data_IF_020325613776
#
_entry.id   IF_020325613776
#
_cell.length_a   1.000
_cell.length_b   1.000
_cell.length_c   1.000
_cell.angle_alpha   90.00
_cell.angle_beta   90.00
_cell.angle_gamma   90.00
#
_symmetry.space_group_name_H-M   'P 1'
#
loop_
_entity.id
_entity.type
_entity.pdbx_description
1 polymer ?
#
# COMPACT_ATOMS: atom_id res chain seq x y z
N UNK A 1 -2.80 -0.58 -14.79
CA UNK A 1 -3.24 0.78 -13.63
C UNK A 1 -1.35 0.62 -12.90
N UNK A 2 -0.76 1.45 -13.46
CA UNK A 2 0.70 1.76 -12.72
C UNK A 2 0.43 2.19 -11.59
N UNK A 3 1.30 1.87 -10.57
CA UNK A 3 1.39 2.15 -9.37
C UNK A 3 1.75 3.77 -9.88
N UNK A 4 1.54 4.63 -8.56
CA UNK A 4 1.97 6.02 -8.20
C UNK A 4 1.96 6.63 -7.17
N UNK A 5 2.08 5.55 -6.25
CA UNK A 5 2.33 6.18 -4.97
C UNK A 5 2.97 5.13 -4.16
N UNK A 6 3.60 4.91 -3.17
CA UNK A 6 4.20 4.38 -2.04
C UNK A 6 4.20 4.66 -0.92
N UNK A 7 3.53 3.96 0.02
CA UNK A 7 3.63 3.54 1.36
C UNK A 7 4.47 3.20 2.32
N UNK A 8 5.45 4.23 3.00
CA UNK A 8 6.44 4.28 3.80
C UNK A 8 6.10 3.49 4.87
N UNK A 9 6.47 1.88 5.54
CA UNK A 9 6.26 1.40 6.48
C UNK A 9 7.66 1.59 7.36
N UNK A 10 7.91 2.72 8.55
CA UNK A 10 9.21 2.73 9.40
C UNK A 10 9.29 2.27 10.60
N UNK A 11 10.28 1.93 11.36
CA UNK A 11 10.04 1.22 12.12
C UNK A 11 10.43 2.41 13.83
N UNK A 12 9.03 1.67 14.77
CA UNK A 12 8.45 2.37 15.64
C UNK A 12 9.82 2.61 16.74
N UNK A 13 11.14 2.91 16.48
CA UNK A 13 12.22 2.82 17.42
C UNK A 13 12.41 3.40 18.66
N UNK A 14 12.05 3.37 19.64
CA UNK A 14 12.35 4.22 20.47
C UNK A 14 10.93 5.38 20.57
N UNK A 15 10.32 5.42 19.66
CA UNK A 15 9.89 7.30 19.52
C UNK A 15 8.01 6.94 20.17
N UNK A 16 8.07 6.97 21.03
CA UNK A 16 7.07 7.40 21.94
C UNK A 16 5.89 8.74 21.79
N UNK A 17 4.97 9.18 21.88
CA UNK A 17 4.84 10.47 21.91
C UNK A 17 5.34 11.64 20.97
N UNK A 18 5.28 12.84 21.68
CA UNK A 18 5.37 13.98 21.00
C UNK A 18 6.78 14.14 20.21
N UNK A 19 7.71 13.10 20.21
CA UNK A 19 8.98 13.47 19.35
C UNK A 19 8.31 12.72 18.27
N UNK A 20 7.42 12.16 17.72
CA UNK A 20 7.31 11.31 16.54
C UNK A 20 7.45 11.98 15.34
N UNK A 21 6.81 13.37 15.28
CA UNK A 21 6.75 14.05 14.05
C UNK A 21 8.18 14.54 14.03
N UNK A 22 9.18 14.87 14.64
CA UNK A 22 10.34 15.17 14.52
C UNK A 22 11.33 14.24 13.33
N UNK A 23 11.03 12.91 13.56
CA UNK A 23 11.11 11.76 13.21
C UNK A 23 10.65 11.80 11.93
N UNK A 24 9.29 11.64 11.77
CA UNK A 24 9.00 11.45 10.68
C UNK A 24 9.01 12.97 9.63
N UNK A 25 9.57 14.30 9.96
CA UNK A 25 9.75 15.42 9.29
C UNK A 25 11.49 14.84 9.15
N UNK A 26 12.50 14.14 10.11
CA UNK A 26 13.26 13.57 9.07
C UNK A 26 13.80 12.90 8.36
N UNK A 27 12.57 11.76 8.13
CA UNK A 27 12.76 10.59 7.73
C UNK A 27 12.29 10.92 6.20
N UNK A 28 10.79 12.32 6.03
CA UNK A 28 11.14 13.14 4.90
C UNK A 28 11.92 13.76 3.92
N UNK A 29 12.81 14.40 4.44
CA UNK A 29 13.46 14.54 4.30
C UNK A 29 14.67 13.93 3.82
N UNK A 30 15.15 12.33 4.05
CA UNK A 30 15.84 11.65 4.01
C UNK A 30 15.42 10.50 2.72
N UNK A 31 14.03 10.68 2.86
CA UNK A 31 13.36 10.24 1.17
C UNK A 31 13.46 11.66 0.14
N UNK A 32 13.35 12.42 0.52
CA UNK A 32 13.04 13.18 -0.50
C UNK A 32 15.13 13.51 -0.95
N UNK A 33 15.90 13.29 -0.29
CA UNK A 33 17.22 13.11 -0.64
C UNK A 33 17.61 11.95 -1.61
N UNK A 34 17.21 10.75 -0.79
CA UNK A 34 17.46 10.21 -1.61
C UNK A 34 17.15 9.90 -3.21
N UNK A 35 15.73 10.38 -3.25
CA UNK A 35 15.35 10.05 -4.46
C UNK A 35 15.80 11.65 -5.74
N UNK A 36 16.67 12.13 -5.58
CA UNK A 36 17.09 13.85 -5.78
C UNK A 36 17.93 13.36 -7.20
N UNK A 37 18.41 11.62 -7.51
CA UNK A 37 18.93 11.40 -8.33
C UNK A 37 18.03 10.55 -9.50
N UNK A 38 17.15 10.14 -9.25
CA UNK A 38 16.20 8.77 -9.67
C UNK A 38 15.27 9.93 -10.90
N UNK A 39 15.25 9.29 -11.74
CA UNK A 39 13.97 9.90 -13.13
C UNK A 39 12.84 9.63 -12.48
N UNK A 40 11.77 10.83 -12.49
CA UNK A 40 10.84 11.14 -11.78
C UNK A 40 10.18 12.29 -11.22
N UNK A 41 8.98 12.28 -10.88
CA UNK A 41 8.71 13.52 -10.06
C UNK A 41 8.39 12.94 -9.01
N UNK A 42 8.84 13.13 -7.69
CA UNK A 42 8.13 12.25 -6.50
C UNK A 42 7.78 13.80 -5.27
N UNK A 43 6.45 13.81 -5.17
CA UNK A 43 6.18 14.14 -3.73
C UNK A 43 6.02 13.52 -3.02
N UNK A 44 6.77 13.37 -1.84
CA UNK A 44 6.59 13.31 -0.26
C UNK A 44 6.31 13.76 0.83
N UNK A 45 4.97 13.05 1.51
CA UNK A 45 4.09 14.07 2.48
C UNK A 45 3.32 12.80 3.33
N UNK A 46 3.20 13.80 4.54
CA UNK A 46 2.73 12.86 5.79
C UNK A 46 1.21 12.81 5.34
N UNK A 47 0.60 11.84 5.78
CA UNK A 47 -0.78 11.81 5.91
C UNK A 47 -1.51 10.83 6.91
N UNK A 48 -2.23 11.36 7.65
CA UNK A 48 -3.14 10.60 8.63
C UNK A 48 -1.82 9.22 9.24
N UNK A 49 -0.79 10.20 9.87
CA UNK A 49 -0.12 9.38 11.14
C UNK A 49 1.21 8.60 9.53
N UNK A 50 0.97 8.35 8.49
CA UNK A 50 1.44 7.31 7.60
C UNK A 50 2.81 8.62 6.37
N UNK A 51 3.69 7.66 6.02
CA UNK A 51 4.40 8.95 4.86
C UNK A 51 4.16 8.11 3.30
N UNK A 52 3.87 8.98 2.50
CA UNK A 52 3.79 8.48 1.00
C UNK A 52 4.80 9.06 0.10
N UNK A 53 5.03 8.57 -0.46
CA UNK A 53 5.66 8.67 -2.05
C UNK A 53 4.82 8.91 -3.11
N UNK A 54 3.97 10.04 -3.34
CA UNK A 54 3.46 10.36 -4.66
C UNK A 54 4.51 10.70 -5.89
N UNK A 55 4.28 9.33 -7.16
CA UNK A 55 4.89 9.50 -8.42
C UNK A 55 3.84 10.72 -9.40
N UNK A 56 4.49 11.21 -9.96
CA UNK A 56 3.80 12.19 -10.92
C UNK A 56 4.50 11.60 -12.71
N UNK A 57 3.89 11.42 -13.83
CA UNK A 57 4.07 10.83 -14.55
C UNK A 57 5.21 9.50 -14.80
N UNK A 58 5.85 10.03 -15.68
CA UNK A 58 6.89 8.42 -16.03
C UNK A 58 8.00 8.67 -14.71
N UNK A 59 8.38 7.32 -14.30
CA UNK A 59 9.49 7.38 -12.92
C UNK A 59 10.02 6.16 -13.59
N UNK A 60 11.47 5.93 -12.71
CA UNK A 60 12.26 4.49 -12.71
C UNK A 60 11.56 3.88 -11.49
N UNK A 61 10.31 3.07 -11.61
CA UNK A 61 9.94 2.01 -10.49
C UNK A 61 11.13 1.17 -9.89
N UNK A 62 12.24 0.77 -10.38
CA UNK A 62 13.39 -0.43 -9.71
C UNK A 62 13.70 0.55 -8.94
N UNK A 63 14.87 1.71 -9.82
CA UNK A 63 15.45 3.07 -9.22
C UNK A 63 15.10 3.59 -7.60
N UNK A 64 13.45 3.95 -8.07
CA UNK A 64 12.97 4.05 -6.71
C UNK A 64 13.11 3.37 -5.33
N UNK A 65 12.28 2.08 -5.56
CA UNK A 65 12.44 1.07 -4.56
C UNK A 65 13.63 1.21 -4.23
N UNK A 66 14.81 0.59 -4.84
CA UNK A 66 16.67 0.72 -4.57
C UNK A 66 17.05 1.81 -3.59
N UNK A 67 16.48 3.38 -4.24
CA UNK A 67 16.74 4.03 -3.39
C UNK A 67 16.20 4.21 -2.17
N UNK A 68 14.59 3.78 -1.57
CA UNK A 68 14.03 3.79 -0.86
C UNK A 68 14.47 2.99 0.19
N UNK A 69 15.16 1.76 -0.42
CA UNK A 69 15.50 0.70 0.59
C UNK A 69 16.97 1.42 1.10
N UNK A 70 17.79 1.85 0.45
CA UNK A 70 18.92 2.49 1.62
C UNK A 70 18.05 3.71 2.70
N UNK A 71 17.50 4.16 2.70
CA UNK A 71 17.07 5.20 3.34
C UNK A 71 16.85 4.20 4.74
N UNK A 72 17.44 4.95 6.14
CA UNK A 72 17.60 4.12 7.51
C UNK A 72 16.37 4.59 8.16
N UNK A 73 15.86 3.85 8.51
CA UNK A 73 14.70 3.57 9.31
C UNK A 73 13.20 2.85 8.82
N UNK A 74 13.66 2.78 7.32
CA UNK A 74 12.59 2.33 6.76
C UNK A 74 12.76 0.92 6.52
N UNK A 75 11.63 0.26 6.88
CA UNK A 75 11.42 -1.22 7.43
C UNK A 75 10.14 -1.73 5.99
N UNK A 76 9.81 -1.31 5.31
CA UNK A 76 8.94 -1.47 4.33
C UNK A 76 8.45 -0.53 3.38
N UNK A 77 8.34 -1.03 1.80
CA UNK A 77 8.30 0.10 0.87
C UNK A 77 6.92 -0.88 -0.15
N UNK A 78 5.57 0.22 0.39
CA UNK A 78 4.41 -0.94 -0.33
C UNK A 78 4.12 0.06 -1.30
N UNK A 79 4.30 -0.67 -2.49
CA UNK A 79 3.37 -0.12 -3.79
C UNK A 79 1.84 0.12 -3.50
N UNK A 80 1.36 0.99 -4.02
CA UNK A 80 -0.31 1.26 -3.57
C UNK A 80 -1.00 1.91 -5.11
N UNK A 81 -2.07 1.80 -5.16
CA UNK A 81 -2.91 2.57 -6.24
C UNK A 81 -4.17 2.95 -4.92
N UNK A 82 -4.39 4.51 -5.42
CA UNK A 82 -5.59 5.18 -4.98
C UNK A 82 -6.65 5.29 -5.98
N UNK A 83 -8.20 4.51 -5.73
CA UNK A 83 -9.14 4.71 -6.46
C UNK A 83 -10.25 5.37 -5.74
N UNK A 84 -11.13 6.00 -6.82
CA UNK A 84 -12.15 6.97 -6.07
C UNK A 84 -13.22 6.20 -5.08
N UNK A 85 -13.25 6.32 -4.29
CA UNK A 85 -14.36 5.93 -3.29
C UNK A 85 -15.79 6.02 -4.02
N UNK A 86 -16.35 4.27 -4.39
CA UNK A 86 -16.95 3.75 -4.89
C UNK A 86 -17.54 3.07 -4.06
N UNK A 87 -18.40 1.93 -5.16
CA UNK A 87 -19.52 0.94 -4.15
C UNK A 87 -18.81 -0.04 -4.24
N UNK A 88 -19.32 -0.62 -3.31
CA UNK A 88 -18.48 -2.16 -3.10
C UNK A 88 -18.15 -3.21 -4.57
N UNK A 89 -18.92 -3.10 -5.71
CA UNK A 89 -19.05 -3.98 -6.71
C UNK A 89 -17.85 -3.09 -7.79
N UNK A 90 -17.60 -1.77 -7.81
CA UNK A 90 -16.59 -1.67 -8.25
C UNK A 90 -15.14 -1.51 -7.81
N UNK A 91 -15.33 -1.38 -6.52
CA UNK A 91 -14.21 -2.01 -5.19
C UNK A 91 -14.18 -3.26 -5.81
N UNK A 92 -15.00 -4.37 -6.22
CA UNK A 92 -14.22 -5.38 -6.59
C UNK A 92 -13.29 -5.87 -7.66
N UNK A 93 -13.72 -4.45 -8.77
CA UNK A 93 -12.97 -4.72 -10.28
C UNK A 93 -12.16 -4.25 -10.02
N UNK A 94 -11.36 -2.88 -9.30
CA UNK A 94 -10.13 -2.27 -8.83
C UNK A 94 -9.49 -3.22 -8.03
N UNK A 95 -10.02 -4.45 -7.20
CA UNK A 95 -8.88 -4.92 -6.71
C UNK A 95 -8.34 -5.96 -7.06
N UNK A 96 -9.22 -6.46 -8.14
CA UNK A 96 -8.58 -7.76 -9.05
C UNK A 96 -8.04 -6.78 -10.68
N UNK A 97 -8.21 -5.95 -11.31
CA UNK A 97 -7.06 -5.00 -11.71
C UNK A 97 -5.97 -4.74 -10.90
N UNK A 98 -6.05 -4.37 -10.04
CA UNK A 98 -4.63 -4.83 -9.11
C UNK A 98 -4.03 -5.67 -8.97
N UNK A 99 -4.72 -7.20 -8.56
CA UNK A 99 -3.94 -7.74 -8.33
C UNK A 99 -3.22 -8.60 -9.88
N UNK A 100 -4.17 -8.55 -10.87
CA UNK A 100 -3.39 -8.86 -12.13
C UNK A 100 -2.44 -8.09 -12.35
N UNK A 101 -1.88 -6.61 -12.13
CA UNK A 101 -1.02 -5.81 -12.50
C UNK A 101 0.10 -5.97 -11.89
N UNK A 102 -0.53 -6.19 -10.12
CA UNK A 102 0.95 -6.33 -9.05
C UNK A 102 1.94 -7.28 -8.88
N UNK A 103 0.80 -8.83 -9.76
CA UNK A 103 1.50 -9.92 -9.58
C UNK A 103 1.06 -10.82 -10.99
N UNK A 104 2.32 -10.75 -11.43
CA UNK A 104 2.42 -11.88 -12.43
C UNK A 104 2.12 -13.32 -11.99
N UNK A 105 3.07 -14.20 -10.95
CA UNK A 105 2.61 -15.35 -10.45
C UNK A 105 1.07 -15.05 -9.63
N UNK A 106 0.62 -15.69 -10.30
CA UNK A 106 -1.13 -16.34 -9.54
C UNK A 106 -1.23 -16.97 -8.67
N UNK A 107 -0.13 -18.41 -8.76
CA UNK A 107 0.13 -19.24 -7.69
C UNK A 107 0.49 -18.84 -6.17
N UNK A 108 -0.44 -17.97 -5.25
CA UNK A 108 -0.21 -17.80 -4.05
C UNK A 108 -1.37 -17.74 -3.42
N UNK A 109 -0.54 -17.34 -1.96
CA UNK A 109 -1.71 -17.52 -1.07
C UNK A 109 -2.07 -15.64 -0.96
N UNK A 110 -3.09 -15.23 -0.43
CA UNK A 110 -3.64 -13.65 -0.23
C UNK A 110 -4.14 -14.05 0.96
N UNK A 111 -4.49 -12.75 1.58
CA UNK A 111 -5.20 -12.42 2.37
C UNK A 111 -5.91 -11.02 2.83
N UNK A 112 -7.09 -10.65 2.65
CA UNK A 112 -7.58 -9.20 2.39
C UNK A 112 -7.53 -8.49 3.95
N UNK A 113 -7.62 -7.45 4.19
CA UNK A 113 -7.40 -6.92 5.34
C UNK A 113 -8.12 -5.17 5.34
N UNK A 114 -9.29 -5.24 5.16
CA UNK A 114 -10.14 -3.85 4.99
C UNK A 114 -9.78 -3.24 6.18
N UNK A 115 -10.14 -1.77 6.31
CA UNK A 115 -9.84 -0.55 7.33
C UNK A 115 -10.79 0.26 6.63
N UNK A 116 -11.86 0.69 7.39
CA UNK A 116 -12.73 1.77 7.13
C UNK A 116 -12.47 3.03 7.63
N UNK A 117 -12.11 3.63 6.61
CA UNK A 117 -11.62 5.14 7.70
C UNK A 117 -12.81 6.23 8.19
N UNK A 118 -13.90 5.85 7.59
CA UNK A 118 -15.20 6.33 7.61
C UNK A 118 -15.92 5.22 7.79
N UNK A 119 -16.96 5.27 8.85
CA UNK A 119 -18.25 4.47 9.34
C UNK A 119 -19.22 4.43 8.71
N UNK A 120 -19.49 5.32 7.53
CA UNK A 120 -20.39 5.62 6.85
C UNK A 120 -20.49 4.56 5.86
N UNK A 121 -19.47 4.04 5.32
CA UNK A 121 -19.19 3.16 4.22
C UNK A 121 -20.37 2.16 4.45
N UNK A 122 -21.40 1.80 3.56
CA UNK A 122 -22.48 0.81 3.36
C UNK A 122 -21.74 -0.23 3.86
N UNK A 123 -20.86 -0.83 3.20
CA UNK A 123 -20.69 -2.47 3.67
C UNK A 123 -19.16 -2.26 5.17
N UNK A 124 -19.27 -3.11 5.91
CA UNK A 124 -17.95 -2.99 7.32
C UNK A 124 -17.04 -3.96 6.90
N UNK A 125 -15.91 -4.28 7.52
CA UNK A 125 -14.81 -4.59 7.65
C UNK A 125 -14.91 -5.95 7.05
N UNK A 126 -15.76 -6.86 7.37
CA UNK A 126 -15.78 -8.38 7.18
C UNK A 126 -16.88 -8.48 6.14
N UNK A 127 -17.45 -7.78 5.93
CA UNK A 127 -17.96 -7.29 4.54
C UNK A 127 -16.88 -7.60 2.95
N UNK A 128 -16.26 -6.00 3.16
CA UNK A 128 -15.83 -5.80 2.58
C UNK A 128 -14.16 -7.19 2.33
N UNK A 129 -14.27 -8.11 3.57
CA UNK A 129 -13.19 -8.97 3.23
C UNK A 129 -13.54 -9.98 2.65
N UNK A 130 -14.77 -10.33 2.88
CA UNK A 130 -15.21 -11.32 2.08
C UNK A 130 -16.07 -11.53 0.60
N UNK A 131 -15.95 -9.88 0.12
CA UNK A 131 -16.39 -9.86 -0.72
C UNK A 131 -15.16 -9.57 -1.84
N UNK A 132 -14.28 -9.15 -1.33
CA UNK A 132 -13.52 -8.86 -2.13
C UNK A 132 -12.39 -10.13 -2.53
N UNK A 133 -12.14 -11.04 -1.17
CA UNK A 133 -11.83 -11.83 -1.16
C UNK A 133 -12.08 -13.39 -2.66
N UNK A 134 -13.40 -12.95 -2.38
CA UNK A 134 -14.41 -13.71 -3.48
C UNK A 134 -14.07 -13.12 -4.76
N UNK A 135 -13.91 -12.28 -5.24
CA UNK A 135 -13.73 -11.60 -6.33
C UNK A 135 -12.15 -12.22 -6.98
N UNK A 136 -11.29 -12.20 -5.71
CA UNK A 136 -9.63 -12.11 -6.31
C UNK A 136 -9.67 -13.68 -6.57
N UNK A 137 -11.03 -14.67 -5.77
CA UNK A 137 -10.73 -16.04 -6.41
C UNK A 137 -11.46 -16.07 -7.58
N UNK A 138 -12.31 -15.56 -7.54
CA UNK A 138 -13.29 -15.83 -8.56
C UNK A 138 -12.16 -15.28 -10.18
N UNK A 139 -11.78 -14.69 -10.42
CA UNK A 139 -10.70 -13.93 -11.32
C UNK A 139 -9.50 -14.79 -11.41
N UNK A 140 -9.21 -15.08 -10.17
CA UNK A 140 -7.59 -16.02 -10.33
C UNK A 140 -7.78 -17.51 -9.58
N UNK A 141 -8.20 -18.51 -9.98
CA UNK A 141 -8.19 -19.62 -9.22
C UNK A 141 -7.40 -20.10 -9.03
N UNK A 142 -6.34 -20.33 -9.54
CA UNK A 142 -5.06 -20.40 -8.72
C UNK A 142 -4.76 -20.33 -7.08
N UNK A 143 -5.11 -18.87 -6.78
CA UNK A 143 -4.73 -18.24 -6.18
C UNK A 143 -5.92 -18.75 -4.32
N UNK A 144 -5.23 -18.51 -3.44
CA UNK A 144 -5.94 -19.49 -1.98
C UNK A 144 -5.59 -18.51 -1.14
N UNK A 145 -7.14 -17.95 -0.25
CA UNK A 145 -6.89 -17.39 1.33
C UNK A 145 -6.12 -18.02 1.95
N UNK A 146 -4.99 -16.80 2.72
CA UNK A 146 -4.22 -17.64 3.56
C UNK A 146 -5.41 -17.26 4.95
N UNK A 147 -5.40 -18.37 5.91
CA UNK A 147 -6.00 -19.00 6.84
C UNK A 147 -5.64 -18.86 8.51
N UNK A 148 -4.38 -18.57 8.18
CA UNK A 148 -3.63 -18.62 9.20
C UNK A 148 -2.81 -17.06 9.39
N UNK A 149 -3.00 -17.18 10.65
CA UNK A 149 -2.71 -15.33 11.41
C UNK A 149 -1.17 -15.29 11.29
N UNK A 150 -0.49 -15.64 11.63
CA UNK A 150 0.89 -15.70 12.24
C UNK A 150 2.39 -15.92 10.76
N UNK A 151 1.49 -16.07 9.40
CA UNK A 151 2.77 -16.68 8.37
C UNK A 151 2.75 -15.37 6.91
N UNK A 152 4.02 -14.52 7.10
CA UNK A 152 4.59 -13.62 5.97
C UNK A 152 3.76 -14.18 5.16
N UNK A 153 2.71 -13.55 4.94
CA UNK A 153 1.71 -13.55 3.72
C UNK A 153 1.73 -12.24 2.99
N UNK A 154 1.67 -12.05 1.65
CA UNK A 154 1.59 -10.87 1.53
C UNK A 154 0.40 -10.57 1.23
N UNK A 155 0.56 -9.29 2.27
CA UNK A 155 -0.55 -8.54 2.52
C UNK A 155 -1.25 -7.94 1.73
N UNK A 156 -2.21 -8.01 1.15
CA UNK A 156 -3.01 -6.63 0.15
C UNK A 156 -3.90 -5.70 0.93
N UNK A 157 -3.07 -5.13 1.42
CA UNK A 157 -3.41 -3.79 2.47
C UNK A 157 -4.97 -3.10 0.96
N UNK A 158 -6.08 -3.59 1.11
CA UNK A 158 -7.19 -3.28 0.70
C UNK A 158 -7.72 -1.88 0.97
N UNK A 159 -7.41 -1.05 1.06
CA UNK A 159 -8.11 0.23 0.81
C UNK A 159 -7.77 0.86 2.33
N UNK A 160 -7.26 1.81 1.78
CA UNK A 160 -7.56 2.95 2.65
C UNK A 160 -8.07 3.98 2.09
N UNK A 161 -9.61 4.04 2.61
CA UNK A 161 -10.19 4.82 1.95
C UNK A 161 -10.63 5.87 2.59
N UNK A 162 -9.89 7.04 1.88
CA UNK A 162 -9.99 8.62 2.36
C UNK A 162 -11.43 9.44 2.11
#
# INVERSE_FOLDING_TARGET
MKFHSFLIKYGEIGIKGKNRYIFEDALVRQIRYALQGVDGEFLVHKCHGRVYVDCDGDYDFDETVESLQKVFGIVGICPVVRVPVAELEQLRKDVVAYVDEAYEEKNMTFKVDARRAKKSYPANSMEINCEVGEAILEAFPEMKVDVHKDRKSTRLNSSHFH
#
